data_IF_314142559943
#
_entry.id   IF_314142559943
#
_cell.length_a   1.000
_cell.length_b   1.000
_cell.length_c   1.000
_cell.angle_alpha   90.00
_cell.angle_beta   90.00
_cell.angle_gamma   90.00
#
_symmetry.space_group_name_H-M   'P 1'
#
loop_
_entity.id
_entity.type
_entity.pdbx_description
1 polymer ?
#
# COMPACT_ATOMS: atom_id res chain seq x y z
N UNK A 1 -34.24 -0.40 29.37
CA UNK A 1 -35.36 0.04 28.71
C UNK A 1 -35.32 1.47 27.50
N UNK A 2 -35.73 1.65 26.28
CA UNK A 2 -35.81 2.61 25.33
C UNK A 2 -35.70 3.98 25.65
N UNK A 3 -35.36 5.09 25.10
CA UNK A 3 -34.96 5.39 24.01
C UNK A 3 -35.41 7.49 24.20
N UNK A 4 -34.33 8.11 22.94
CA UNK A 4 -34.79 9.31 22.40
C UNK A 4 -34.76 10.57 23.09
N UNK A 5 -33.83 11.16 22.55
CA UNK A 5 -33.91 12.58 21.84
C UNK A 5 -35.41 13.34 21.46
N UNK A 6 -35.44 14.54 21.83
CA UNK A 6 -35.91 15.69 20.65
C UNK A 6 -35.43 17.18 21.06
N UNK A 7 -35.05 17.70 19.95
CA UNK A 7 -36.04 18.22 18.72
C UNK A 7 -36.28 19.92 19.26
N UNK A 8 -35.42 21.03 18.70
CA UNK A 8 -35.98 21.83 17.94
C UNK A 8 -37.34 22.51 17.73
N UNK A 9 -37.22 23.93 18.06
CA UNK A 9 -38.83 24.68 17.82
C UNK A 9 -38.58 26.23 17.48
N UNK A 10 -38.52 26.88 16.29
CA UNK A 10 -37.94 28.24 15.85
C UNK A 10 -39.89 29.09 16.22
N UNK A 11 -40.24 30.44 16.43
CA UNK A 11 -41.22 31.38 16.20
C UNK A 11 -40.86 32.62 16.01
N UNK A 12 -41.63 33.45 15.43
CA UNK A 12 -41.70 34.60 15.19
C UNK A 12 -43.14 35.47 15.50
N UNK A 13 -43.11 36.74 16.52
CA UNK A 13 -43.88 37.73 15.79
C UNK A 13 -43.90 38.70 16.66
N UNK A 14 -44.11 40.40 16.16
CA UNK A 14 -44.32 41.98 16.83
C UNK A 14 -45.46 42.01 17.92
N UNK A 15 -45.40 43.00 19.17
CA UNK A 15 -45.17 44.26 18.32
C UNK A 15 -45.69 45.67 19.24
N UNK A 16 -45.15 46.85 19.11
CA UNK A 16 -45.64 47.92 19.87
C UNK A 16 -45.51 48.46 21.50
N UNK A 17 -45.03 49.77 21.93
CA UNK A 17 -44.84 50.86 21.65
C UNK A 17 -44.22 51.93 22.78
N UNK A 18 -44.12 53.56 22.13
CA UNK A 18 -43.86 54.24 23.71
C UNK A 18 -42.76 55.06 23.23
N UNK A 19 -42.45 56.53 23.18
CA UNK A 19 -41.52 57.21 23.26
C UNK A 19 -40.70 58.10 24.65
N UNK A 20 -39.97 58.92 23.90
CA UNK A 20 -39.23 59.76 24.62
C UNK A 20 -38.10 59.70 25.48
N UNK A 21 -36.73 60.14 24.50
CA UNK A 21 -35.72 60.50 25.17
C UNK A 21 -34.70 60.94 24.08
N UNK A 22 -34.08 62.43 24.20
CA UNK A 22 -33.07 62.66 23.43
C UNK A 22 -31.84 62.62 23.66
N UNK A 23 -30.74 62.26 23.33
CA UNK A 23 -29.39 62.07 23.60
C UNK A 23 -28.98 61.93 22.29
N UNK A 24 -28.02 62.45 21.37
CA UNK A 24 -27.20 62.46 20.17
C UNK A 24 -26.27 61.03 20.02
N UNK A 25 -26.52 60.48 19.12
CA UNK A 25 -25.86 59.45 18.37
C UNK A 25 -24.54 59.68 17.79
N UNK A 26 -23.63 59.72 17.84
CA UNK A 26 -22.19 60.07 16.85
C UNK A 26 -22.23 59.70 15.85
N UNK A 27 -21.36 60.37 14.88
CA UNK A 27 -21.76 60.43 13.36
C UNK A 27 -20.36 59.41 13.35
N UNK A 28 -20.82 58.29 12.49
CA UNK A 28 -19.54 57.50 11.99
C UNK A 28 -18.62 57.68 10.83
N UNK A 29 -17.28 58.00 11.48
CA UNK A 29 -16.47 58.32 10.60
C UNK A 29 -16.01 56.97 9.80
N UNK A 30 -16.38 57.85 8.20
CA UNK A 30 -16.22 56.99 6.85
C UNK A 30 -14.73 56.69 7.13
N UNK A 31 -14.37 55.64 7.40
CA UNK A 31 -13.19 54.39 6.94
C UNK A 31 -12.61 54.55 5.01
N UNK A 32 -11.49 55.32 4.91
CA UNK A 32 -10.94 56.11 3.63
C UNK A 32 -11.06 54.72 3.18
N UNK A 33 -11.47 54.69 1.55
CA UNK A 33 -11.57 54.24 0.53
C UNK A 33 -10.02 53.53 0.49
N UNK A 34 -9.51 52.34 0.63
CA UNK A 34 -7.91 51.99 0.72
C UNK A 34 -7.60 52.35 -0.70
N UNK A 35 -6.38 52.80 -0.87
CA UNK A 35 -5.81 52.99 -2.07
C UNK A 35 -5.70 51.89 -2.90
N UNK A 36 -5.73 52.17 -4.89
CA UNK A 36 -5.96 50.92 -5.17
C UNK A 36 -4.81 51.13 -6.34
N UNK A 37 -4.59 49.97 -6.68
CA UNK A 37 -3.04 50.52 -7.83
C UNK A 37 -2.78 48.79 -8.70
N UNK A 38 -2.07 49.36 -9.57
CA UNK A 38 -1.96 48.15 -10.78
C UNK A 38 -0.74 47.46 -10.38
N UNK A 39 -0.49 46.18 -10.81
CA UNK A 39 1.08 45.73 -10.74
C UNK A 39 0.96 44.57 -11.74
N UNK A 40 2.18 44.92 -12.59
CA UNK A 40 2.37 43.88 -13.45
C UNK A 40 3.87 43.37 -14.12
N UNK A 41 4.16 42.93 -14.83
CA UNK A 41 5.51 42.38 -15.48
C UNK A 41 5.64 41.47 -16.27
N UNK A 42 6.74 40.81 -16.18
CA UNK A 42 6.72 39.77 -17.13
C UNK A 42 7.35 38.16 -16.16
N UNK A 43 7.07 37.27 -17.14
CA UNK A 43 7.26 35.97 -16.42
C UNK A 43 8.56 35.34 -17.32
N UNK A 44 10.03 35.36 -17.55
CA UNK A 44 10.55 34.80 -18.78
C UNK A 44 11.31 33.69 -17.95
N UNK A 45 12.22 32.11 -18.94
CA UNK A 45 13.00 31.87 -18.87
C UNK A 45 14.57 32.14 -17.77
N UNK A 46 14.45 32.03 -17.20
CA UNK A 46 16.37 32.49 -16.52
C UNK A 46 16.87 31.86 -17.36
N UNK A 47 18.20 32.50 -18.19
CA UNK A 47 18.95 32.26 -19.29
C UNK A 47 18.65 32.29 -20.64
N UNK A 48 17.06 32.11 -21.22
CA UNK A 48 16.56 32.44 -22.10
C UNK A 48 15.81 33.51 -22.47
N UNK A 49 15.61 34.18 -23.48
CA UNK A 49 14.91 35.55 -23.25
C UNK A 49 13.21 35.11 -23.91
N UNK A 50 13.07 33.70 -23.44
CA UNK A 50 11.54 33.35 -24.24
C UNK A 50 10.63 33.21 -23.08
N UNK A 51 8.91 33.47 -23.16
CA UNK A 51 8.50 32.94 -21.98
C UNK A 51 7.92 32.03 -21.98
N UNK A 52 7.90 31.73 -20.63
CA UNK A 52 7.55 29.99 -20.33
C UNK A 52 6.03 29.89 -20.75
N UNK A 53 5.55 28.23 -21.38
CA UNK A 53 4.20 28.07 -21.41
C UNK A 53 3.18 27.87 -20.35
N UNK A 54 1.99 28.49 -20.83
CA UNK A 54 0.85 28.62 -19.12
C UNK A 54 1.64 29.31 -17.85
N UNK A 55 2.35 30.65 -18.27
CA UNK A 55 2.73 31.76 -17.09
C UNK A 55 1.55 32.07 -16.03
N UNK A 56 1.52 31.72 -15.10
CA UNK A 56 0.26 32.84 -14.02
C UNK A 56 1.02 33.00 -12.93
N UNK A 57 0.64 34.46 -12.57
CA UNK A 57 1.08 34.89 -10.86
C UNK A 57 -0.15 35.09 -10.52
N UNK A 58 0.07 34.07 -9.12
CA UNK A 58 -0.74 33.92 -7.68
C UNK A 58 -0.39 35.63 -6.94
N UNK A 59 -1.39 35.70 -5.93
CA UNK A 59 -1.54 36.70 -4.54
C UNK A 59 -1.70 35.51 -3.40
N UNK A 60 -0.85 35.21 -2.55
CA UNK A 60 -0.66 34.03 -1.80
C UNK A 60 -1.13 34.62 -0.25
N UNK A 61 -1.17 35.99 0.11
CA UNK A 61 -1.51 36.44 0.94
C UNK A 61 -2.16 37.88 1.02
N UNK A 62 -2.54 38.78 2.19
CA UNK A 62 -2.55 39.72 2.08
C UNK A 62 -4.15 39.88 1.84
N UNK A 63 -4.88 41.44 1.73
CA UNK A 63 -6.17 42.28 1.53
C UNK A 63 -5.81 41.06 -0.45
N UNK A 64 -5.51 41.29 -0.94
CA UNK A 64 -5.31 40.72 -2.29
C UNK A 64 -5.24 39.12 -2.77
N UNK A 65 -4.82 38.44 -1.04
CA UNK A 65 -5.00 36.65 -1.30
C UNK A 65 -6.11 35.86 -2.55
N UNK A 66 -5.60 35.55 -2.97
CA UNK A 66 -6.57 34.62 -4.13
C UNK A 66 -6.75 35.12 -5.70
N UNK A 67 -6.71 36.70 -5.58
CA UNK A 67 -6.29 37.25 -6.86
C UNK A 67 -5.14 36.53 -8.00
N UNK A 68 -5.92 36.23 -8.96
CA UNK A 68 -4.79 35.62 -10.03
C UNK A 68 -4.68 36.39 -11.16
N UNK A 69 -3.36 36.12 -12.10
CA UNK A 69 -3.05 36.80 -13.37
C UNK A 69 -2.87 35.63 -14.39
N UNK A 70 -3.13 35.70 -15.41
CA UNK A 70 -2.06 34.50 -16.26
C UNK A 70 -1.35 35.51 -17.21
N UNK A 71 -0.39 35.15 -17.52
CA UNK A 71 1.02 35.71 -18.57
C UNK A 71 0.39 35.57 -20.13
N UNK A 72 0.40 36.65 -20.95
CA UNK A 72 0.16 36.54 -22.27
C UNK A 72 1.21 35.70 -22.90
N UNK A 73 1.33 35.34 -24.38
CA UNK A 73 2.00 35.21 -25.61
C UNK A 73 3.54 35.48 -25.18
N UNK A 74 3.43 36.39 -24.53
CA UNK A 74 4.92 37.40 -24.51
C UNK A 74 5.40 37.67 -22.58
N UNK A 75 4.84 36.43 -22.12
CA UNK A 75 5.13 36.25 -20.82
C UNK A 75 4.52 37.55 -19.73
N UNK A 76 3.57 38.44 -20.57
CA UNK A 76 3.38 39.85 -19.56
C UNK A 76 2.02 39.29 -19.22
N UNK A 77 1.92 39.92 -17.28
CA UNK A 77 0.77 39.47 -16.42
C UNK A 77 0.36 41.50 -15.95
N UNK A 78 -0.75 41.05 -15.59
CA UNK A 78 -1.01 42.15 -14.97
C UNK A 78 -2.07 42.37 -13.99
N UNK A 79 -2.02 43.08 -12.80
CA UNK A 79 -3.62 42.92 -11.79
C UNK A 79 -4.07 44.23 -12.06
N UNK A 80 -5.00 44.35 -11.75
CA UNK A 80 -6.02 45.78 -11.27
C UNK A 80 -6.88 46.05 -10.39
N UNK A 81 -6.70 47.03 -9.41
CA UNK A 81 -7.11 47.16 -8.59
C UNK A 81 -6.87 46.68 -7.34
N UNK A 82 -5.15 45.91 -7.56
CA UNK A 82 -5.06 46.07 -5.90
C UNK A 82 -5.52 46.58 -4.86
N UNK A 83 -5.97 46.47 -3.34
CA UNK A 83 -5.59 47.21 -2.45
C UNK A 83 -3.70 47.70 -1.77
N UNK A 84 -3.50 48.68 -1.60
CA UNK A 84 -2.40 48.90 -0.80
C UNK A 84 -2.12 48.02 0.41
N UNK A 85 -0.62 47.75 0.44
CA UNK A 85 -0.32 46.61 1.42
C UNK A 85 0.74 45.94 1.14
N UNK A 86 1.06 45.05 1.83
CA UNK A 86 2.10 44.00 1.57
C UNK A 86 1.86 42.70 1.94
N UNK A 87 2.26 41.88 0.37
CA UNK A 87 1.56 40.62 0.04
C UNK A 87 3.28 39.56 -0.60
N UNK A 88 2.98 38.36 -0.53
CA UNK A 88 3.64 37.89 -1.40
C UNK A 88 3.04 37.64 -2.63
N UNK A 89 3.73 37.23 -3.87
CA UNK A 89 3.57 36.37 -5.40
C UNK A 89 3.92 35.28 -5.67
N UNK A 90 3.19 34.35 -5.98
CA UNK A 90 3.93 33.09 -6.74
C UNK A 90 3.92 33.08 -8.34
N UNK A 91 4.65 33.30 -8.81
CA UNK A 91 5.10 32.69 -10.49
C UNK A 91 5.27 32.03 -11.10
N UNK A 92 4.64 30.83 -11.82
CA UNK A 92 4.73 29.25 -12.07
C UNK A 92 4.69 29.40 -14.00
N UNK A 93 5.23 28.44 -14.13
CA UNK A 93 4.99 27.93 -15.54
C UNK A 93 5.54 26.51 -15.57
N UNK A 94 4.91 25.71 -17.10
CA UNK A 94 5.00 24.66 -17.43
C UNK A 94 6.33 24.39 -17.59
N UNK A 95 7.30 23.20 -16.49
CA UNK A 95 7.81 22.63 -17.00
C UNK A 95 9.48 23.86 -16.36
N UNK A 96 8.74 24.91 -15.52
CA UNK A 96 10.09 25.60 -14.69
C UNK A 96 9.82 25.96 -12.98
N UNK A 97 10.68 26.21 -11.90
CA UNK A 97 10.47 25.91 -10.65
C UNK A 97 9.88 27.11 -10.55
N UNK A 98 8.37 27.08 -9.46
CA UNK A 98 7.90 28.00 -9.27
C UNK A 98 8.97 29.52 -8.36
N UNK A 99 8.49 30.33 -8.73
CA UNK A 99 9.48 31.58 -7.43
C UNK A 99 8.08 32.45 -6.78
N UNK A 100 8.49 32.81 -5.87
CA UNK A 100 7.87 33.45 -4.81
C UNK A 100 8.65 34.62 -4.36
N UNK A 101 8.07 36.10 -4.72
CA UNK A 101 8.49 37.69 -4.19
C UNK A 101 7.42 38.02 -3.33
N UNK A 102 8.05 38.60 -2.11
CA UNK A 102 7.24 39.97 -1.49
C UNK A 102 7.26 41.12 -2.09
N UNK A 103 5.86 41.65 -2.21
CA UNK A 103 5.70 43.21 -2.77
C UNK A 103 5.02 44.20 -1.59
N UNK A 104 5.33 45.06 -1.91
CA UNK A 104 4.82 46.06 -0.67
C UNK A 104 4.27 47.32 -2.14
N UNK A 105 3.19 47.07 -2.32
CA UNK A 105 2.52 47.94 -2.93
C UNK A 105 1.67 49.33 -2.68
N UNK A 106 2.65 50.32 -2.77
CA UNK A 106 2.69 51.69 -2.37
C UNK A 106 1.75 52.69 -3.54
N UNK A 107 2.52 52.55 -4.86
CA UNK A 107 1.75 52.87 -6.13
C UNK A 107 2.04 51.96 -7.12
N UNK A 108 1.95 52.02 -8.24
CA UNK A 108 1.70 50.90 -9.42
C UNK A 108 3.41 50.90 -9.53
N UNK A 109 3.19 49.21 -9.41
CA UNK A 109 4.44 48.38 -9.50
C UNK A 109 4.67 47.40 -10.83
N UNK A 110 5.70 46.86 -10.96
CA UNK A 110 6.61 46.01 -11.80
C UNK A 110 7.27 44.90 -11.52
N UNK A 111 6.90 43.89 -11.34
CA UNK A 111 7.83 42.65 -11.00
C UNK A 111 7.71 41.74 -12.18
N UNK A 112 8.78 41.45 -12.16
CA UNK A 112 9.31 40.78 -13.19
C UNK A 112 9.96 39.59 -12.75
N UNK A 113 9.88 38.43 -13.14
CA UNK A 113 10.24 36.86 -12.74
C UNK A 113 11.14 36.17 -13.86
N UNK A 114 11.82 35.78 -13.30
CA UNK A 114 12.89 34.51 -14.36
C UNK A 114 12.78 33.24 -13.53
N UNK A 115 12.18 32.64 -14.26
CA UNK A 115 11.99 30.85 -13.82
C UNK A 115 12.83 30.22 -14.26
N UNK A 116 13.35 29.13 -13.21
CA UNK A 116 14.55 28.33 -13.78
C UNK A 116 13.98 27.23 -14.50
N UNK A 117 14.34 26.86 -15.64
CA UNK A 117 13.69 25.56 -16.36
C UNK A 117 13.78 24.15 -15.04
N UNK A 118 12.70 24.11 -14.87
CA UNK A 118 12.79 22.37 -14.42
C UNK A 118 13.51 21.52 -15.16
N UNK A 119 14.91 20.30 -14.75
CA UNK A 119 15.85 19.96 -15.56
C UNK A 119 14.81 18.79 -15.99
N UNK A 120 14.71 18.54 -17.04
CA UNK A 120 14.13 17.47 -18.10
C UNK A 120 15.35 16.31 -17.60
N UNK A 121 14.45 15.22 -16.76
CA UNK A 121 14.87 14.06 -16.85
C UNK A 121 15.60 13.54 -17.81
N UNK A 122 17.20 13.42 -17.73
CA UNK A 122 18.06 12.65 -18.78
C UNK A 122 17.52 11.63 -18.63
N UNK A 123 18.80 10.59 -19.54
CA UNK A 123 18.62 9.22 -19.39
C UNK A 123 19.26 8.80 -18.30
N UNK A 124 18.01 7.94 -17.23
CA UNK A 124 18.05 7.92 -15.86
C UNK A 124 17.09 7.00 -15.32
N UNK A 125 16.79 6.88 -13.74
CA UNK A 125 16.15 6.69 -13.48
C UNK A 125 15.69 7.32 -11.99
N UNK A 126 14.48 7.58 -11.97
CA UNK A 126 13.78 8.38 -10.82
C UNK A 126 12.44 7.93 -10.31
N UNK A 127 12.68 7.77 -8.64
CA UNK A 127 11.54 7.19 -7.54
C UNK A 127 10.83 7.73 -6.31
N UNK A 128 10.51 7.15 -5.56
CA UNK A 128 10.16 7.31 -4.41
C UNK A 128 10.04 5.93 -3.73
N UNK A 129 10.89 6.15 -2.48
CA UNK A 129 10.95 5.57 -1.08
C UNK A 129 9.79 5.41 -0.71
N UNK A 130 9.12 4.51 0.15
CA UNK A 130 7.92 4.84 0.85
C UNK A 130 8.12 3.70 2.19
N UNK A 131 7.47 4.30 3.45
CA UNK A 131 7.02 3.65 3.99
C UNK A 131 6.06 2.00 3.82
N UNK A 132 6.32 0.59 3.75
CA UNK A 132 6.05 -0.25 3.51
C UNK A 132 4.35 -0.94 4.10
N UNK A 133 4.27 -0.20 5.01
CA UNK A 133 3.48 -0.27 5.89
C UNK A 133 2.22 0.35 5.92
N UNK A 134 2.18 1.92 5.58
CA UNK A 134 1.89 3.05 6.08
C UNK A 134 1.50 3.66 4.00
N UNK A 135 2.28 3.40 3.48
CA UNK A 135 2.84 4.09 2.11
C UNK A 135 3.02 5.15 1.96
N UNK A 136 3.72 6.09 3.08
CA UNK A 136 4.10 7.76 3.55
C UNK A 136 5.41 7.44 2.76
N UNK A 137 5.25 8.33 2.33
CA UNK A 137 7.15 9.05 1.98
C UNK A 137 8.08 8.83 2.71
N UNK A 138 9.21 7.91 2.78
CA UNK A 138 10.72 8.45 3.41
C UNK A 138 11.95 9.28 3.00
N UNK A 139 11.56 10.13 3.77
CA UNK A 139 13.15 11.35 3.47
C UNK A 139 14.15 10.91 4.10
N UNK A 140 15.48 11.01 3.52
CA UNK A 140 16.49 10.78 4.30
C UNK A 140 16.96 9.30 4.01
N UNK A 141 16.56 8.40 3.15
CA UNK A 141 16.80 7.65 2.71
C UNK A 141 18.16 7.32 2.39
N UNK A 142 19.48 6.86 2.55
CA UNK A 142 20.46 6.85 2.05
C UNK A 142 19.91 5.46 0.56
N UNK A 143 20.40 6.34 -0.94
CA UNK A 143 20.06 4.96 -2.24
C UNK A 143 21.47 4.85 -2.59
N UNK A 144 22.12 3.84 -2.79
CA UNK A 144 23.21 3.36 -3.36
C UNK A 144 22.97 2.41 -4.14
N UNK A 145 23.81 3.27 -5.33
CA UNK A 145 23.32 2.10 -6.79
C UNK A 145 25.24 2.24 -7.60
N UNK A 146 24.89 1.02 -8.29
CA UNK A 146 26.18 0.26 -8.50
C UNK A 146 26.52 1.31 -9.40
N UNK A 147 28.18 1.98 -9.77
CA UNK A 147 28.21 2.06 -11.14
C UNK A 147 28.03 4.18 -11.36
N UNK A 148 26.84 4.34 -10.18
CA UNK A 148 26.15 5.70 -10.21
C UNK A 148 26.50 5.94 -8.98
N UNK A 149 26.88 6.36 -7.45
CA UNK A 149 27.06 6.69 -7.10
C UNK A 149 25.94 6.70 -5.91
N UNK A 150 25.80 7.76 -5.17
CA UNK A 150 24.75 7.45 -4.03
C UNK A 150 24.09 8.98 -3.67
N UNK A 151 22.19 9.09 -3.45
CA UNK A 151 21.82 9.71 -3.50
C UNK A 151 20.87 9.54 -1.99
N UNK A 152 20.48 10.78 -1.54
CA UNK A 152 19.46 10.52 -0.52
C UNK A 152 18.10 11.15 -0.67
N UNK A 153 17.28 10.71 -0.69
CA UNK A 153 15.21 10.73 -0.77
C UNK A 153 15.35 12.20 0.08
N UNK A 154 14.46 13.04 -0.85
CA UNK A 154 13.82 14.33 -0.47
C UNK A 154 12.79 14.21 0.65
N UNK A 155 12.20 15.02 1.29
CA UNK A 155 11.37 14.76 2.05
C UNK A 155 10.01 14.18 1.88
N UNK A 156 9.46 14.21 0.43
CA UNK A 156 8.64 13.53 -0.19
C UNK A 156 8.78 12.15 -0.43
N UNK A 157 10.25 11.83 -0.11
CA UNK A 157 10.62 9.98 -0.68
C UNK A 157 11.17 10.32 -2.23
N UNK A 158 11.06 11.07 -2.67
CA UNK A 158 11.77 11.26 -3.94
C UNK A 158 13.11 11.16 -4.58
N UNK A 159 13.44 10.30 -5.21
CA UNK A 159 15.15 10.42 -5.62
C UNK A 159 15.27 10.44 -7.26
N UNK A 160 16.62 10.66 -7.46
CA UNK A 160 16.89 10.15 -8.86
C UNK A 160 18.44 9.73 -9.13
N UNK A 161 18.33 9.20 -10.21
CA UNK A 161 19.74 8.75 -10.80
C UNK A 161 19.82 8.88 -12.08
N UNK A 162 21.03 10.23 -12.74
CA UNK A 162 21.39 10.31 -14.30
C UNK A 162 22.02 9.29 -14.39
N UNK A 163 21.77 8.58 -15.34
CA UNK A 163 22.93 8.20 -16.63
C UNK A 163 22.80 8.00 -17.97
N UNK A 164 23.57 8.08 -19.00
CA UNK A 164 23.17 8.03 -20.50
C UNK A 164 24.05 6.73 -20.71
N UNK A 165 24.14 5.67 -19.82
CA UNK A 165 25.08 4.24 -20.22
C UNK A 165 23.12 3.34 -20.45
N UNK A 166 23.40 2.76 -21.81
CA UNK A 166 22.40 2.07 -22.42
C UNK A 166 21.69 0.92 -21.41
N UNK A 167 20.47 0.73 -21.45
CA UNK A 167 19.49 -0.15 -20.05
C UNK A 167 20.54 -1.07 -19.50
N UNK A 168 21.44 -1.09 -18.63
CA UNK A 168 22.20 -1.30 -16.97
C UNK A 168 20.80 -2.02 -16.31
N UNK A 169 21.12 -3.15 -15.73
CA UNK A 169 20.68 -3.93 -14.37
C UNK A 169 21.42 -3.63 -13.36
N UNK A 170 21.28 -2.68 -12.21
CA UNK A 170 22.39 -2.08 -11.26
C UNK A 170 22.11 -2.45 -10.29
N UNK A 171 22.66 -2.97 -9.42
CA UNK A 171 22.23 -3.19 -7.54
C UNK A 171 22.28 -2.07 -7.37
N UNK A 172 21.07 -2.00 -6.23
CA UNK A 172 20.86 -0.76 -5.14
C UNK A 172 20.52 -1.19 -3.76
N UNK A 173 21.20 -0.62 -3.01
CA UNK A 173 21.33 -0.58 -1.42
C UNK A 173 20.46 0.88 -1.07
N UNK A 174 19.90 0.39 0.06
CA UNK A 174 18.38 1.27 0.75
C UNK A 174 18.78 1.27 1.94
N UNK A 175 19.48 2.20 2.74
CA UNK A 175 19.82 2.31 4.03
C UNK A 175 19.46 3.77 4.89
N UNK A 176 19.00 3.19 5.90
CA UNK A 176 18.72 4.71 6.73
C UNK A 176 18.87 4.05 8.50
N UNK A 177 18.55 4.64 9.52
CA UNK A 177 18.30 4.18 10.90
C UNK A 177 16.80 3.70 10.94
N UNK A 178 15.79 4.66 10.07
CA UNK A 178 14.32 4.08 10.04
C UNK A 178 13.64 2.82 9.37
N UNK A 179 15.03 2.32 8.90
CA UNK A 179 14.83 1.17 7.86
C UNK A 179 15.39 -0.26 8.18
N UNK A 180 14.66 -1.58 7.62
CA UNK A 180 15.54 -2.58 7.64
C UNK A 180 16.18 -2.02 6.26
N UNK A 181 17.50 -2.70 6.36
CA UNK A 181 18.19 -2.45 4.55
C UNK A 181 18.01 -3.18 3.70
N UNK A 182 17.61 -2.61 2.74
CA UNK A 182 16.84 -3.52 1.43
C UNK A 182 17.98 -3.19 0.45
N UNK A 183 18.18 -4.37 -0.06
CA UNK A 183 19.39 -4.39 -1.13
C UNK A 183 18.10 -5.05 -2.62
N UNK A 184 18.16 -4.43 -3.76
CA UNK A 184 17.36 -5.04 -4.86
C UNK A 184 17.83 -4.26 -6.52
N UNK A 185 17.51 -4.65 -7.44
CA UNK A 185 18.22 -4.09 -8.68
C UNK A 185 17.04 -2.53 -9.13
N UNK A 186 17.64 -1.93 -9.85
CA UNK A 186 16.98 -1.15 -10.91
C UNK A 186 17.54 -1.43 -12.20
N UNK A 187 16.56 -1.06 -13.29
CA UNK A 187 16.84 -1.01 -14.77
C UNK A 187 17.30 0.79 -14.81
N UNK A 188 18.20 1.22 -15.35
CA UNK A 188 18.26 2.65 -15.43
C UNK A 188 19.56 2.22 -17.19
N UNK A 189 18.68 3.80 -17.76
CA UNK A 189 17.53 4.45 -17.80
C UNK A 189 16.12 3.48 -17.60
N UNK A 190 15.26 3.71 -17.59
CA UNK A 190 14.31 2.62 -17.11
C UNK A 190 13.09 3.45 -16.42
N UNK A 191 11.94 2.72 -16.32
CA UNK A 191 10.56 3.76 -15.77
C UNK A 191 10.45 3.67 -14.08
N UNK A 192 10.27 4.61 -13.90
CA UNK A 192 10.19 5.07 -11.74
C UNK A 192 9.75 3.97 -11.33
N UNK A 193 10.23 4.30 -9.64
CA UNK A 193 10.75 2.99 -9.37
C UNK A 193 9.83 3.25 -8.06
N UNK A 194 8.79 2.76 -7.73
CA UNK A 194 8.56 2.94 -6.36
C UNK A 194 9.13 1.50 -5.01
N UNK A 195 9.47 2.17 -4.41
CA UNK A 195 10.52 1.22 -2.97
C UNK A 195 9.65 1.06 -1.83
N UNK A 196 8.71 0.36 -1.39
CA UNK A 196 8.33 -0.04 0.16
C UNK A 196 9.51 -0.66 0.87
N UNK A 197 9.70 -0.03 1.79
CA UNK A 197 10.82 -0.52 2.85
C UNK A 197 10.12 -0.84 3.91
N UNK A 198 11.03 -1.50 4.76
CA UNK A 198 10.37 -2.64 6.09
C UNK A 198 10.53 -1.18 7.26
N UNK A 199 9.74 -0.86 8.17
CA UNK A 199 10.44 -0.26 9.14
C UNK A 199 11.45 -1.01 10.04
N UNK A 200 12.32 0.13 10.53
CA UNK A 200 13.26 -0.40 11.58
C UNK A 200 12.67 -1.34 12.52
N UNK A 201 11.18 -0.67 12.46
CA UNK A 201 10.55 -1.08 14.53
C UNK A 201 9.62 -2.26 14.32
N UNK A 202 9.79 -3.18 12.51
CA UNK A 202 9.54 -4.29 12.29
C UNK A 202 10.33 -5.26 13.44
N UNK A 203 9.61 -6.63 13.97
CA UNK A 203 9.87 -7.80 14.15
C UNK A 203 10.86 -8.10 13.41
N UNK A 204 11.79 -8.09 13.03
CA UNK A 204 12.52 -8.93 11.81
C UNK A 204 12.43 -10.78 12.13
N UNK A 205 12.77 -10.84 13.30
CA UNK A 205 13.12 -12.13 13.81
C UNK A 205 11.54 -13.17 14.12
N UNK A 206 10.62 -12.34 14.33
CA UNK A 206 9.43 -13.08 13.72
C UNK A 206 9.07 -12.92 12.79
N UNK A 207 9.61 -12.31 11.87
CA UNK A 207 8.96 -12.31 10.40
C UNK A 207 9.70 -13.66 9.90
N UNK A 208 11.13 -13.63 10.08
CA UNK A 208 11.92 -14.56 9.94
C UNK A 208 11.02 -15.92 9.95
N UNK A 209 10.82 -16.12 11.32
CA UNK A 209 9.96 -17.31 11.47
C UNK A 209 9.18 -17.77 10.80
N UNK A 210 8.47 -16.90 10.53
CA UNK A 210 6.62 -16.85 9.83
C UNK A 210 7.27 -17.12 8.59
N UNK A 211 8.08 -16.20 7.66
CA UNK A 211 8.10 -15.81 6.15
C UNK A 211 8.89 -16.53 5.15
N UNK A 212 10.42 -17.13 6.15
CA UNK A 212 11.52 -17.09 5.62
C UNK A 212 12.30 -18.09 6.31
N UNK A 213 11.37 -19.24 7.05
CA UNK A 213 11.85 -19.87 7.73
C UNK A 213 12.62 -20.66 6.96
N UNK A 214 12.90 -21.18 6.05
CA UNK A 214 13.13 -22.21 4.78
C UNK A 214 14.89 -21.12 4.49
N UNK A 215 14.91 -19.89 5.16
CA UNK A 215 16.09 -18.78 4.31
C UNK A 215 15.77 -17.86 3.21
N UNK A 216 14.60 -18.13 3.10
CA UNK A 216 13.59 -17.50 1.56
C UNK A 216 12.33 -17.25 2.09
N UNK A 217 11.48 -16.17 0.91
CA UNK A 217 10.31 -15.86 0.94
C UNK A 217 9.76 -17.11 -0.19
N UNK A 218 8.36 -17.68 0.62
CA UNK A 218 7.97 -18.00 -0.14
C UNK A 218 6.14 -17.99 -0.22
N UNK A 219 5.43 -17.78 -1.58
CA UNK A 219 4.18 -16.95 -1.09
C UNK A 219 3.44 -17.17 -2.69
N UNK A 220 1.92 -17.18 -2.69
CA UNK A 220 1.51 -17.05 -3.83
C UNK A 220 1.66 -15.81 -4.56
N UNK A 221 1.51 -15.62 -6.03
CA UNK A 221 1.56 -14.49 -6.85
C UNK A 221 0.44 -14.23 -7.21
N UNK A 222 -0.59 -15.15 -7.17
CA UNK A 222 -2.19 -15.08 -7.61
C UNK A 222 -2.83 -15.41 -6.18
N UNK A 223 -3.87 -14.76 -6.31
CA UNK A 223 -5.13 -15.30 -5.35
C UNK A 223 -5.24 -16.65 -5.18
N UNK A 224 -5.22 -17.92 -4.47
CA UNK A 224 -5.49 -19.26 -4.56
C UNK A 224 -6.97 -19.75 -5.05
N UNK A 225 -7.14 -20.62 -5.22
CA UNK A 225 -8.54 -20.94 -5.66
C UNK A 225 -8.52 -22.39 -4.22
N UNK A 226 -9.50 -22.19 -3.60
CA UNK A 226 -9.79 -22.95 -2.67
C UNK A 226 -11.18 -24.10 -3.06
N UNK A 227 -11.07 -25.65 -2.25
CA UNK A 227 -11.75 -26.13 -3.16
C UNK A 227 -12.54 -27.09 -1.75
N UNK A 228 -13.64 -27.50 -1.22
CA UNK A 228 -13.69 -28.02 -0.17
C UNK A 228 -14.69 -29.39 -0.30
N UNK A 229 -14.32 -30.28 -0.31
CA UNK A 229 -14.40 -31.73 0.61
C UNK A 229 -15.03 -32.06 1.23
N UNK A 230 -16.67 -32.32 1.14
CA UNK A 230 -17.49 -32.18 1.99
C UNK A 230 -17.74 -33.32 2.65
N UNK A 231 -17.57 -34.39 2.24
CA UNK A 231 -17.11 -35.91 2.44
C UNK A 231 -16.03 -35.97 2.95
N UNK A 232 -16.42 -36.72 4.83
CA UNK A 232 -15.08 -36.98 5.75
C UNK A 232 -14.02 -37.63 5.13
N UNK A 233 -12.62 -37.69 5.17
CA UNK A 233 -11.82 -38.54 4.60
C UNK A 233 -11.22 -39.11 5.92
N UNK A 234 -10.82 -40.73 5.48
CA UNK A 234 -10.12 -41.73 6.84
C UNK A 234 -8.71 -41.06 6.76
N UNK A 235 -7.87 -40.80 7.76
CA UNK A 235 -6.78 -40.21 7.58
C UNK A 235 -5.74 -41.67 7.90
N UNK A 236 -4.76 -41.60 7.66
CA UNK A 236 -4.13 -42.64 7.33
C UNK A 236 -2.45 -42.05 7.43
N UNK A 237 -1.84 -41.43 7.00
CA UNK A 237 -0.83 -40.75 7.30
C UNK A 237 -0.49 -39.18 6.52
N UNK A 238 0.29 -38.49 7.44
CA UNK A 238 0.69 -37.51 7.05
C UNK A 238 0.86 -37.09 5.34
N UNK A 239 1.57 -37.71 4.89
CA UNK A 239 2.53 -38.13 3.79
C UNK A 239 1.38 -38.25 2.51
N UNK A 240 0.34 -38.90 2.83
CA UNK A 240 -0.64 -39.58 1.70
C UNK A 240 -1.26 -38.32 0.71
N UNK A 241 -1.61 -38.68 -0.54
CA UNK A 241 -2.13 -37.75 -1.42
C UNK A 241 -3.17 -37.93 -1.70
N UNK A 242 -3.64 -39.39 -1.38
CA UNK A 242 -5.63 -39.73 -1.99
C UNK A 242 -5.63 -40.30 -0.89
N UNK A 243 -6.73 -39.86 -0.43
CA UNK A 243 -7.61 -40.24 0.87
C UNK A 243 -8.81 -40.89 0.79
N UNK A 244 -9.22 -42.19 1.63
CA UNK A 244 -10.75 -43.00 1.46
C UNK A 244 -11.71 -42.09 1.47
N UNK A 245 -12.48 -41.90 0.98
CA UNK A 245 -14.13 -40.56 1.78
C UNK A 245 -15.32 -41.98 2.93
N UNK A 246 -15.30 -41.34 3.65
CA UNK A 246 -16.26 -42.00 4.83
C UNK A 246 -17.42 -41.70 4.53
N UNK A 247 -18.30 -42.42 5.59
CA UNK A 247 -19.98 -42.25 5.42
C UNK A 247 -20.13 -40.67 5.81
N UNK A 248 -19.51 -40.18 6.43
CA UNK A 248 -19.82 -39.01 7.23
C UNK A 248 -19.69 -37.53 6.19
N UNK A 249 -20.39 -36.82 5.84
CA UNK A 249 -20.63 -35.49 5.43
C UNK A 249 -20.77 -34.60 6.08
N UNK A 250 -20.18 -32.89 5.61
CA UNK A 250 -20.53 -32.04 6.04
C UNK A 250 -22.12 -31.36 5.73
N UNK A 251 -22.46 -31.27 6.99
CA UNK A 251 -23.81 -30.32 6.64
C UNK A 251 -23.57 -28.57 5.74
N UNK A 252 -24.63 -28.40 5.19
CA UNK A 252 -24.33 -26.77 4.48
C UNK A 252 -23.86 -25.38 5.56
N UNK A 253 -24.03 -26.29 6.68
CA UNK A 253 -24.00 -24.53 7.31
C UNK A 253 -22.57 -24.82 8.08
N UNK A 254 -22.04 -26.52 8.20
CA UNK A 254 -20.81 -26.00 8.38
C UNK A 254 -19.64 -26.21 7.45
N UNK A 255 -20.18 -26.20 6.46
CA UNK A 255 -19.28 -25.97 4.87
C UNK A 255 -19.38 -24.34 4.69
N UNK A 256 -20.53 -23.98 5.09
CA UNK A 256 -20.48 -22.37 4.84
C UNK A 256 -19.42 -21.27 5.93
N UNK A 257 -19.86 -22.07 7.11
CA UNK A 257 -18.85 -21.55 8.89
C UNK A 257 -17.53 -21.73 8.25
N UNK A 258 -17.13 -22.73 7.17
CA UNK A 258 -15.33 -23.18 7.42
C UNK A 258 -14.89 -22.47 6.10
N UNK A 259 -15.76 -21.80 4.90
CA UNK A 259 -15.89 -21.13 3.84
C UNK A 259 -15.62 -19.48 4.63
N UNK A 260 -16.56 -18.99 5.33
CA UNK A 260 -16.05 -17.59 5.50
C UNK A 260 -15.29 -17.17 6.66
N UNK A 261 -14.66 -18.50 7.53
CA UNK A 261 -13.39 -17.80 8.21
C UNK A 261 -12.13 -18.00 7.17
N UNK A 262 -11.99 -18.85 5.99
CA UNK A 262 -10.75 -18.58 5.26
C UNK A 262 -11.25 -17.57 4.47
N UNK A 263 -12.58 -16.93 4.09
CA UNK A 263 -12.72 -15.73 3.51
C UNK A 263 -12.30 -14.74 4.26
N UNK A 264 -12.36 -14.28 5.73
CA UNK A 264 -12.14 -13.78 6.79
C UNK A 264 -10.33 -13.98 6.72
N UNK A 265 -10.37 -15.03 6.88
CA UNK A 265 -8.55 -15.16 7.18
C UNK A 265 -7.72 -14.51 5.79
N UNK A 266 -8.19 -14.78 4.44
CA UNK A 266 -7.20 -14.52 3.23
C UNK A 266 -6.64 -13.00 3.32
N UNK A 267 -7.82 -11.66 3.44
CA UNK A 267 -6.91 -10.92 3.82
C UNK A 267 -6.06 -10.16 4.69
N UNK A 268 -6.94 -10.90 5.88
CA UNK A 268 -5.62 -10.71 7.32
C UNK A 268 -4.23 -11.33 6.96
N UNK A 269 -4.14 -12.56 6.57
CA UNK A 269 -3.08 -13.04 6.28
C UNK A 269 -2.03 -13.16 5.05
N UNK A 270 -3.28 -11.69 3.84
CA UNK A 270 -2.21 -11.70 2.62
C UNK A 270 -1.65 -10.13 2.91
N UNK A 271 -2.51 -9.65 3.84
CA UNK A 271 -2.10 -7.74 3.91
C UNK A 271 -2.97 -7.01 3.02
N UNK A 272 -4.12 -7.60 2.51
CA UNK A 272 -5.05 -7.25 1.71
C UNK A 272 -4.63 -7.24 0.52
N UNK A 273 -3.67 -8.08 0.23
CA UNK A 273 -2.94 -8.45 -1.38
C UNK A 273 -3.99 -9.67 -1.81
N UNK A 274 -4.58 -10.25 -1.49
CA UNK A 274 -5.97 -11.18 -1.97
C UNK A 274 -7.12 -10.79 -1.34
N UNK A 275 -8.47 -10.54 -1.65
CA UNK A 275 -9.58 -9.61 -1.02
C UNK A 275 -10.93 -11.06 -0.94
N UNK A 276 -10.56 -11.55 -2.36
CA UNK A 276 -11.14 -13.24 -2.64
C UNK A 276 -10.22 -13.94 -2.92
N UNK A 277 -10.55 -14.95 -2.90
CA UNK A 277 -9.97 -16.60 -3.63
C UNK A 277 -10.52 -16.34 -5.29
N UNK A 278 -9.40 -16.75 -5.73
CA UNK A 278 -9.60 -16.72 -7.44
C UNK A 278 -10.96 -17.59 -7.70
N UNK A 279 -11.01 -18.88 -7.14
CA UNK A 279 -12.25 -19.78 -7.34
C UNK A 279 -12.70 -20.24 -5.98
N UNK A 280 -14.06 -20.74 -5.87
CA UNK A 280 -14.06 -21.52 -4.37
C UNK A 280 -14.86 -22.49 -4.97
N UNK A 281 -14.96 -23.94 -5.03
CA UNK A 281 -15.35 -24.93 -4.93
C UNK A 281 -15.91 -25.67 -3.67
N UNK A 282 -16.89 -26.48 -3.74
CA UNK A 282 -17.26 -27.46 -2.90
C UNK A 282 -17.56 -28.65 -4.15
N UNK A 283 -17.27 -30.07 -3.57
CA UNK A 283 -16.80 -31.25 -3.92
C UNK A 283 -17.14 -32.31 -2.92
N UNK A 284 -18.33 -33.23 -3.54
CA UNK A 284 -18.61 -34.47 -2.59
C UNK A 284 -18.45 -35.71 -3.10
N UNK A 285 -16.85 -35.79 -2.87
CA UNK A 285 -16.73 -38.08 -3.31
C UNK A 285 -17.94 -39.02 -3.03
N UNK A 286 -18.12 -39.51 -3.55
CA UNK A 286 -19.27 -41.06 -3.22
C UNK A 286 -18.26 -41.83 -1.48
N UNK A 287 -18.87 -42.24 -1.25
CA UNK A 287 -18.25 -43.28 -0.08
C UNK A 287 -17.84 -44.20 -0.50
N UNK A 288 -16.39 -44.01 -0.14
CA UNK A 288 -15.63 -45.09 -0.51
C UNK A 288 -14.27 -44.79 -1.45
N UNK A 289 -14.64 -43.99 -2.14
CA UNK A 289 -14.05 -42.70 -3.42
C UNK A 289 -12.72 -42.70 -2.45
N UNK A 290 -11.84 -42.77 -3.63
CA UNK A 290 -10.44 -42.21 -2.87
C UNK A 290 -10.01 -40.71 -3.68
N UNK A 291 -10.40 -40.16 -2.75
CA UNK A 291 -10.01 -38.74 -2.92
C UNK A 291 -8.46 -37.79 -3.05
N UNK A 292 -8.27 -37.98 -4.60
CA UNK A 292 -6.79 -36.90 -4.71
C UNK A 292 -7.14 -35.62 -3.65
N UNK A 293 -6.07 -34.95 -3.04
CA UNK A 293 -6.29 -33.84 -2.05
C UNK A 293 -4.60 -32.90 -2.74
N UNK A 294 -3.83 -33.73 -3.48
CA UNK A 294 -2.76 -33.10 -3.94
C UNK A 294 -2.87 -32.54 -5.05
N UNK A 295 -3.51 -31.23 -5.49
CA UNK A 295 -4.00 -30.19 -6.87
C UNK A 295 -3.61 -29.01 -6.90
N UNK A 296 -1.99 -28.78 -8.05
CA UNK A 296 -1.55 -27.72 -8.17
C UNK A 296 -3.11 -26.66 -8.67
N UNK A 297 -2.13 -25.17 -7.85
CA UNK A 297 -2.98 -24.31 -8.03
C UNK A 297 -4.45 -24.00 -7.17
N UNK A 298 -4.75 -25.33 -6.11
CA UNK A 298 -5.90 -25.37 -5.41
C UNK A 298 -5.44 -25.71 -3.58
N UNK A 299 -6.01 -24.91 -3.36
CA UNK A 299 -5.88 -25.73 -1.95
C UNK A 299 -7.46 -26.53 -1.71
N UNK A 300 -6.68 -27.24 -1.01
CA UNK A 300 -8.04 -28.78 -1.22
C UNK A 300 -8.30 -28.56 0.58
N UNK A 301 -9.13 -28.18 1.22
CA UNK A 301 -9.53 -28.38 2.52
C UNK A 301 -10.42 -29.64 2.61
N UNK A 302 -10.54 -30.33 3.66
CA UNK A 302 -11.03 -31.30 3.67
C UNK A 302 -11.28 -31.71 5.58
N UNK A 303 -12.35 -32.18 6.28
CA UNK A 303 -12.56 -33.09 7.58
C UNK A 303 -11.71 -34.71 7.38
N UNK A 304 -10.96 -34.83 8.51
CA UNK A 304 -10.79 -36.22 8.80
C UNK A 304 -10.91 -37.02 9.75
N UNK A 305 -11.33 -38.30 9.75
CA UNK A 305 -11.68 -38.71 10.55
C UNK A 305 -10.33 -39.97 11.52
N UNK A 306 -9.81 -39.49 12.78
CA UNK A 306 -8.70 -39.89 12.88
C UNK A 306 -7.53 -39.22 13.54
N UNK A 307 -7.41 -38.03 12.59
CA UNK A 307 -6.44 -36.94 12.62
C UNK A 307 -5.43 -36.96 14.13
N UNK A 308 -6.56 -36.18 15.45
CA UNK A 308 -6.07 -36.11 16.26
C UNK A 308 -5.73 -37.21 17.21
N UNK A 309 -6.48 -38.57 17.14
CA UNK A 309 -5.89 -39.94 17.37
C UNK A 309 -4.36 -39.95 17.00
N UNK A 310 -3.98 -40.02 15.84
CA UNK A 310 -3.38 -40.78 15.20
C UNK A 310 -1.83 -39.70 15.17
N UNK A 311 -1.90 -38.48 15.24
CA UNK A 311 -0.82 -37.47 15.71
C UNK A 311 -1.02 -36.02 16.52
N UNK A 312 -2.36 -36.53 17.15
CA UNK A 312 -2.16 -35.15 18.19
C UNK A 312 -2.29 -33.68 17.86
N UNK A 313 -3.10 -33.84 16.82
CA UNK A 313 -3.23 -32.13 16.78
C UNK A 313 -4.56 -32.40 15.56
N UNK A 314 -5.17 -30.87 16.00
CA UNK A 314 -6.34 -30.60 15.65
C UNK A 314 -6.60 -30.36 14.16
N UNK A 315 -5.14 -29.94 13.41
CA UNK A 315 -5.45 -29.74 12.46
C UNK A 315 -3.92 -30.13 11.92
N UNK A 316 -4.04 -30.14 10.57
CA UNK A 316 -2.40 -30.22 10.03
C UNK A 316 -2.39 -29.95 8.66
N UNK A 317 -1.29 -29.43 8.08
CA UNK A 317 -1.58 -28.62 6.58
C UNK A 317 -0.53 -28.67 5.99
N UNK A 318 -0.12 -29.26 4.30
CA UNK A 318 0.70 -29.39 3.91
C UNK A 318 0.83 -28.41 2.70
N UNK A 319 1.97 -27.75 2.21
CA UNK A 319 2.08 -27.38 1.00
C UNK A 319 3.25 -27.51 0.37
N UNK A 320 3.19 -26.91 -1.30
CA UNK A 320 4.16 -27.08 -1.91
C UNK A 320 4.84 -25.51 -2.43
N UNK A 321 5.72 -25.63 -3.66
CA UNK A 321 6.51 -24.39 -4.20
C UNK A 321 6.93 -24.80 -5.13
N UNK A 322 7.36 -24.03 -5.98
CA UNK A 322 7.89 -24.44 -7.08
C UNK A 322 9.40 -23.86 -6.93
N UNK A 323 10.33 -23.95 -7.74
CA UNK A 323 12.15 -23.99 -7.71
C UNK A 323 11.82 -21.97 -7.65
N UNK A 324 10.87 -21.42 -8.41
CA UNK A 324 11.23 -19.49 -8.35
C UNK A 324 10.44 -19.27 -6.99
N UNK A 325 9.94 -20.28 -5.88
CA UNK A 325 9.77 -19.91 -4.69
C UNK A 325 8.00 -19.39 -4.53
N UNK A 326 7.60 -19.59 -5.63
CA UNK A 326 6.10 -19.78 -5.87
C UNK A 326 5.11 -20.81 -4.89
N UNK A 327 4.13 -20.43 -4.35
CA UNK A 327 3.03 -21.33 -3.91
C UNK A 327 2.45 -22.27 -5.02
N UNK A 328 2.58 -23.26 -5.02
CA UNK A 328 1.50 -24.24 -5.91
C UNK A 328 0.77 -25.11 -5.68
N UNK A 329 0.36 -25.58 -4.62
CA UNK A 329 -0.80 -26.17 -3.55
C UNK A 329 -0.56 -25.85 -2.40
N UNK A 330 -1.77 -26.69 -2.05
CA UNK A 330 -2.03 -26.37 -0.09
C UNK A 330 -3.13 -27.52 -0.04
N UNK A 331 -2.63 -28.56 1.49
CA UNK A 331 -3.46 -30.28 2.07
C UNK A 331 -3.42 -29.21 3.34
N UNK A 332 -4.96 -28.94 3.55
CA UNK A 332 -5.52 -28.06 4.48
C UNK A 332 -6.09 -29.55 5.36
N UNK A 333 -5.73 -30.25 6.36
CA UNK A 333 -6.59 -31.47 7.09
C UNK A 333 -7.20 -30.66 8.82
N UNK A 334 -8.27 -30.91 8.73
CA UNK A 334 -9.01 -30.45 10.28
C UNK A 334 -9.39 -31.78 10.60
N UNK A 335 -8.94 -32.24 12.09
CA UNK A 335 -9.69 -33.29 12.48
C UNK A 335 -11.85 -32.98 12.74
N UNK A 336 -12.01 -34.31 12.14
CA UNK A 336 -13.42 -34.18 12.03
C UNK A 336 -14.27 -34.03 13.82
N UNK A 337 -13.85 -34.26 14.39
CA UNK A 337 -14.69 -34.77 15.61
C UNK A 337 -14.37 -33.51 16.67
N UNK A 338 -13.24 -32.91 16.71
CA UNK A 338 -12.61 -31.87 16.73
C UNK A 338 -13.37 -30.63 16.02
N UNK A 339 -13.70 -30.64 15.22
CA UNK A 339 -13.81 -28.83 14.13
C UNK A 339 -15.79 -29.19 14.16
N UNK A 340 -16.16 -30.27 14.62
CA UNK A 340 -17.41 -30.43 14.94
C UNK A 340 -17.95 -29.97 17.01
N UNK A 341 -17.32 -29.93 17.53
CA UNK A 341 -17.32 -30.10 18.62
C UNK A 341 -17.60 -29.19 19.37
N UNK A 342 -18.03 -27.32 18.49
CA UNK A 342 -18.06 -26.27 19.15
C UNK A 342 -17.32 -25.91 19.32
N UNK A 343 -16.23 -26.09 19.30
CA UNK A 343 -14.94 -25.68 19.76
C UNK A 343 -14.62 -23.92 19.44
N UNK A 344 -14.45 -23.02 20.72
CA UNK A 344 -14.48 -21.69 20.36
C UNK A 344 -13.17 -21.10 19.85
N UNK A 345 -12.31 -22.25 19.30
CA UNK A 345 -11.04 -22.02 18.67
C UNK A 345 -11.08 -21.98 17.30
N UNK A 346 -12.69 -23.03 16.61
CA UNK A 346 -12.53 -23.25 15.55
C UNK A 346 -11.76 -22.22 14.76
N UNK A 347 -12.51 -20.81 14.52
CA UNK A 347 -12.30 -19.79 13.59
C UNK A 347 -10.49 -19.96 13.73
N UNK A 348 -9.74 -20.04 15.07
CA UNK A 348 -8.20 -20.08 14.98
C UNK A 348 -7.62 -20.92 14.28
N UNK A 349 -8.07 -22.36 14.74
CA UNK A 349 -7.35 -23.30 14.34
C UNK A 349 -7.19 -23.05 12.29
N UNK A 350 -8.65 -22.87 11.61
CA UNK A 350 -8.94 -23.03 10.41
C UNK A 350 -8.01 -21.70 9.78
N UNK A 351 -7.81 -20.48 10.49
CA UNK A 351 -6.87 -19.34 10.26
C UNK A 351 -5.06 -19.69 10.58
N UNK A 352 -5.18 -21.02 11.50
CA UNK A 352 -3.42 -21.16 11.73
C UNK A 352 -3.39 -22.22 10.20
N UNK A 353 -3.90 -23.10 10.36
CA UNK A 353 -3.60 -24.37 8.73
C UNK A 353 -3.91 -23.40 7.72
N UNK A 354 -5.08 -22.32 7.68
CA UNK A 354 -4.86 -21.54 6.24
C UNK A 354 -3.61 -20.90 6.42
N UNK A 355 -2.43 -20.30 7.01
CA UNK A 355 -1.37 -19.72 7.15
C UNK A 355 -0.21 -20.61 6.78
N UNK A 356 -0.56 -21.87 7.36
CA UNK A 356 0.22 -23.22 6.34
C UNK A 356 0.14 -23.32 4.85
N UNK A 357 -0.88 -23.58 4.55
CA UNK A 357 -1.51 -23.17 2.96
C UNK A 357 -0.91 -22.30 2.21
N UNK A 358 -0.65 -20.85 2.84
CA UNK A 358 -0.28 -19.80 2.11
C UNK A 358 1.72 -19.75 2.29
N UNK A 359 1.93 -20.65 3.03
CA UNK A 359 3.22 -20.63 2.48
C UNK A 359 4.27 -20.67 4.50
N UNK A 360 3.13 -19.95 5.06
CA UNK A 360 3.92 -19.44 6.98
C UNK A 360 4.94 -20.89 7.59
N UNK A 361 4.79 -20.40 8.67
CA UNK A 361 5.83 -21.28 9.72
C UNK A 361 5.46 -20.29 10.90
N UNK A 362 5.97 -21.49 11.78
CA UNK A 362 5.12 -21.22 13.37
C UNK A 362 6.50 -20.35 13.49
N UNK A 363 5.46 -19.10 14.57
CA UNK A 363 6.43 -18.07 15.42
C UNK A 363 6.35 -18.68 16.90
N UNK A 364 7.35 -18.04 17.64
CA UNK A 364 8.12 -18.42 18.89
C UNK A 364 8.22 -17.74 19.93
N UNK A 365 8.37 -16.41 18.69
CA UNK A 365 8.92 -15.11 19.97
C UNK A 365 7.90 -14.05 20.12
N UNK A 366 6.57 -14.01 19.48
CA UNK A 366 5.71 -13.66 19.84
C UNK A 366 4.26 -14.10 19.77
N UNK A 367 3.33 -13.34 20.31
CA UNK A 367 2.23 -13.97 20.15
C UNK A 367 1.80 -13.35 18.26
N UNK A 368 1.25 -14.36 17.29
CA UNK A 368 1.05 -15.27 16.42
C UNK A 368 -0.33 -15.76 16.20
N UNK A 369 -0.93 -15.55 15.13
CA UNK A 369 -2.13 -16.51 14.95
C UNK A 369 -0.86 -18.17 14.12
N UNK A 370 0.08 -17.94 14.11
CA UNK A 370 1.30 -18.73 13.79
C UNK A 370 1.75 -19.58 15.10
N UNK A 371 1.23 -19.71 16.34
CA UNK A 371 1.75 -20.04 17.38
C UNK A 371 0.86 -21.52 17.55
N UNK A 372 2.20 -22.55 17.84
CA UNK A 372 1.65 -23.93 17.79
C UNK A 372 0.61 -24.53 18.44
N UNK A 373 -0.42 -23.29 18.85
CA UNK A 373 -1.46 -23.64 19.80
C UNK A 373 -2.55 -23.71 19.22
N UNK A 374 -2.60 -22.63 18.44
CA UNK A 374 -3.30 -22.42 17.05
C UNK A 374 -4.73 -22.03 17.49
N UNK A 375 -4.81 -20.71 18.84
CA UNK A 375 -6.19 -20.35 19.54
C UNK A 375 -5.94 -19.02 19.53
N UNK A 376 -4.42 -18.18 18.59
CA UNK A 376 -4.57 -16.64 18.51
C UNK A 376 -5.02 -16.54 17.06
N UNK A 377 -6.66 -15.99 17.25
CA UNK A 377 -6.29 -15.11 15.82
C UNK A 377 -5.50 -14.01 14.78
N UNK A 378 -5.41 -13.84 13.57
CA UNK A 378 -4.63 -12.99 12.90
C UNK A 378 -4.63 -11.53 13.60
N UNK A 379 -3.46 -11.31 14.20
CA UNK A 379 -3.41 -9.68 14.88
C UNK A 379 -2.55 -8.76 14.04
N UNK A 380 -1.80 -7.86 14.73
CA UNK A 380 -1.27 -6.61 13.98
C UNK A 380 -0.08 -7.17 13.24
N UNK A 381 0.68 -7.59 14.17
CA UNK A 381 1.85 -8.02 13.64
C UNK A 381 1.80 -9.36 12.66
N UNK A 382 0.81 -9.96 12.33
CA UNK A 382 0.25 -11.23 11.17
C UNK A 382 -0.06 -10.43 10.10
N UNK A 383 -0.99 -9.22 10.11
CA UNK A 383 -0.71 -8.52 9.11
C UNK A 383 -0.02 -7.89 8.66
N UNK A 384 0.59 -6.89 9.14
CA UNK A 384 1.98 -6.32 9.03
C UNK A 384 2.87 -7.08 7.96
N UNK A 385 3.02 -8.27 8.59
CA UNK A 385 4.08 -9.21 8.09
C UNK A 385 3.66 -9.66 6.83
N UNK A 386 2.25 -10.36 7.01
CA UNK A 386 2.40 -10.20 5.51
C UNK A 386 1.51 -9.52 4.62
N UNK A 387 1.58 -8.20 4.79
CA UNK A 387 1.48 -6.84 3.66
C UNK A 387 2.82 -6.86 3.20
N UNK A 388 4.03 -6.28 4.69
CA UNK A 388 5.12 -6.51 3.76
C UNK A 388 5.73 -7.83 2.55
N UNK A 389 5.29 -8.76 3.13
CA UNK A 389 5.95 -10.41 2.55
C UNK A 389 5.32 -10.04 1.02
N UNK A 390 4.05 -9.88 0.99
CA UNK A 390 3.21 -9.54 -0.60
C UNK A 390 3.90 -8.32 -1.91
N UNK A 391 4.71 -7.34 -0.60
CA UNK A 391 5.58 -6.39 -1.06
C UNK A 391 7.15 -6.51 -1.69
N UNK A 392 7.17 -8.17 -1.67
CA UNK A 392 8.26 -8.65 -2.17
C UNK A 392 8.19 -9.61 -2.97
N UNK A 393 9.49 -10.02 -4.03
CA UNK A 393 9.40 -11.05 -4.55
C UNK A 393 9.45 -12.56 -4.08
N UNK A 394 8.86 -13.49 -4.41
CA UNK A 394 9.21 -14.71 -3.96
C UNK A 394 10.84 -14.62 -4.16
N UNK A 395 11.75 -15.60 -2.61
CA UNK A 395 12.86 -15.93 -2.85
C UNK A 395 13.72 -14.41 -2.18
N UNK A 396 12.89 -13.76 -1.85
CA UNK A 396 13.74 -12.26 -0.71
C UNK A 396 14.08 -13.09 0.21
N UNK A 397 15.22 -12.58 0.78
CA UNK A 397 16.00 -13.15 2.24
C UNK A 397 16.08 -12.21 3.11
N UNK A 398 16.53 -12.41 4.50
CA UNK A 398 17.10 -11.66 5.21
C UNK A 398 18.38 -11.07 5.31
N UNK A 399 18.44 -9.56 5.27
CA UNK A 399 17.30 -8.48 6.27
C UNK A 399 16.02 -8.42 5.25
N UNK A 400 16.50 -7.91 3.93
CA UNK A 400 15.56 -7.03 2.84
C UNK A 400 16.31 -7.56 1.54
N UNK A 401 16.62 -8.37 1.03
CA UNK A 401 17.23 -8.73 0.29
C UNK A 401 16.21 -9.60 -1.35
N UNK A 402 16.18 -8.55 -2.08
CA UNK A 402 15.55 -8.98 -3.26
C UNK A 402 16.25 -10.13 -4.23
N UNK A 403 15.67 -11.29 -5.13
CA UNK A 403 16.70 -12.55 -5.45
C UNK A 403 17.52 -11.41 -7.43
N UNK A 404 18.16 -12.14 -7.43
CA UNK A 404 18.84 -11.62 -8.81
C UNK A 404 18.19 -13.06 -9.80
N UNK A 405 17.40 -12.65 -11.07
CA UNK A 405 17.77 -11.11 -11.27
C UNK A 405 16.20 -10.34 -11.58
N UNK A 406 15.46 -10.34 -9.99
CA UNK A 406 14.86 -9.37 -9.87
C UNK A 406 14.97 -7.80 -9.95
N UNK A 407 14.00 -7.35 -10.71
CA UNK A 407 14.41 -5.81 -10.55
C UNK A 407 12.91 -5.08 -10.55
N UNK A 408 13.34 -4.06 -9.55
CA UNK A 408 12.01 -3.73 -8.92
C UNK A 408 11.72 -2.46 -9.63
N UNK A 409 11.92 -1.67 -10.28
CA UNK A 409 11.09 -1.34 -11.53
C UNK A 409 10.40 -1.43 -12.90
N UNK A 410 10.86 -2.85 -13.37
CA UNK A 410 10.33 -3.39 -14.24
C UNK A 410 9.07 -4.12 -13.35
N UNK A 411 7.54 -3.42 -13.64
CA UNK A 411 6.50 -3.97 -13.38
C UNK A 411 6.71 -6.15 -14.29
N UNK A 412 6.29 -6.25 -13.13
CA UNK A 412 6.44 -8.16 -13.35
C UNK A 412 5.56 -7.83 -14.98
N UNK A 413 6.37 -7.80 -15.67
CA UNK A 413 5.40 -8.02 -17.19
C UNK A 413 5.78 -9.70 -17.16
N UNK A 414 3.93 -9.40 -17.49
CA UNK A 414 3.21 -10.87 -16.90
C UNK A 414 4.20 -11.77 -17.98
N UNK A 415 5.13 -12.57 -17.09
CA UNK A 415 5.86 -13.42 -17.62
C UNK A 415 6.39 -13.67 -19.11
N UNK A 416 7.34 -12.93 -19.46
CA UNK A 416 8.33 -12.79 -20.72
C UNK A 416 8.38 -14.29 -20.53
N UNK A 417 7.84 -15.20 -21.31
CA UNK A 417 7.72 -16.63 -21.50
C UNK A 417 9.11 -16.91 -22.40
N UNK A 418 10.26 -17.15 -21.69
CA UNK A 418 11.69 -17.36 -22.63
C UNK A 418 10.99 -19.02 -23.14
N UNK A 419 10.99 -19.46 -24.05
CA UNK A 419 11.02 -20.87 -24.75
C UNK A 419 12.68 -21.08 -24.84
N UNK A 420 13.38 -22.16 -24.05
CA UNK A 420 14.51 -22.49 -24.58
C UNK A 420 13.90 -23.48 -25.70
N UNK A 421 14.27 -24.01 -26.45
CA UNK A 421 13.93 -24.88 -27.30
C UNK A 421 14.54 -24.50 -28.81
N UNK A 422 14.08 -23.66 -29.57
CA UNK A 422 14.71 -23.46 -31.20
C UNK A 422 15.61 -22.48 -31.50
N UNK A 423 16.55 -23.52 -32.05
CA UNK A 423 17.97 -23.06 -32.50
C UNK A 423 18.50 -21.44 -32.14
#
# INVERSE_FOLDING_TARGET
>A
MRLRTLAIGFLLAAAACGGSGSTQTPSTPTSPTPARWSLSGTIVEAGAQASPANGRVDVLDGANQGKTAQADAQGRYRFDGLEQGVFSIRASADGMDPEVRPVTLTSNQTVDFALKRTPAAGPGVSGVAIDGLTDRPLGGVAIRMDGLGETVTGADGAFHFNSADPQQIRAVTLSSSSIVQRATHLRVPGPSATLPLFPASLDLSAFDQMFRSSGVLHRWTTAPRVVVQTRVLKFTSISDVDYTAVGSVMTEAEVNSLLADLRWALPQLTGDTFTAFADEQRETAAEGERVRVSRPGWIVVARYEGLTTAINYWGYTRWSWSGAGEMQAGIMMIDRAWDASGSVYCRSLRAHEFGHALGYTHVFVRQSVMNTNATTEPNAFDRDGARLAFLRPPLNRTPDIDPDPFTGNLRALARQIFWAGDR
#
